data_IF_643342590266
#
_entry.id   IF_643342590266
#
_cell.length_a   1.000
_cell.length_b   1.000
_cell.length_c   1.000
_cell.angle_alpha   90.00
_cell.angle_beta   90.00
_cell.angle_gamma   90.00
#
_symmetry.space_group_name_H-M   'P 1'
#
loop_
_entity.id
_entity.type
_entity.pdbx_description
1 polymer ?
#
# COMPACT_ATOMS: atom_id res chain seq x y z
N UNK A 1 -7.20 32.54 7.57
CA UNK A 1 -6.09 32.39 8.81
C UNK A 1 -5.10 31.35 7.80
N UNK A 2 -3.93 30.91 7.82
CA UNK A 2 -3.39 29.78 7.34
C UNK A 2 -3.88 28.28 8.10
N UNK A 3 -4.06 27.32 7.34
CA UNK A 3 -4.11 26.21 8.34
C UNK A 3 -2.63 25.75 8.95
N UNK A 4 -2.39 25.37 9.73
CA UNK A 4 -1.29 25.04 10.02
C UNK A 4 -1.17 23.36 9.74
N UNK A 5 0.22 22.95 9.44
CA UNK A 5 0.10 21.64 9.44
C UNK A 5 -0.33 20.73 9.82
N UNK A 6 -0.14 21.12 11.27
CA UNK A 6 -1.50 20.32 12.27
C UNK A 6 -2.39 19.93 11.66
N UNK A 7 -3.35 20.86 11.66
CA UNK A 7 -4.35 20.85 10.90
C UNK A 7 -4.81 20.36 9.99
N UNK A 8 -3.63 20.43 9.06
CA UNK A 8 -3.98 19.54 7.68
C UNK A 8 -3.63 18.34 7.93
N UNK A 9 -2.82 17.71 8.66
CA UNK A 9 -3.04 16.67 9.00
C UNK A 9 -4.45 15.61 9.43
N UNK A 10 -5.52 16.44 9.95
CA UNK A 10 -6.55 16.14 10.20
C UNK A 10 -7.53 15.67 9.35
N UNK A 11 -7.40 16.88 7.98
CA UNK A 11 -8.15 16.18 7.04
C UNK A 11 -8.23 14.79 6.21
N UNK A 12 -6.07 14.88 6.52
CA UNK A 12 -5.78 13.66 5.74
C UNK A 12 -6.14 12.24 6.06
N UNK A 13 -6.67 11.51 5.57
CA UNK A 13 -7.43 10.17 6.14
C UNK A 13 -6.06 9.29 5.76
N UNK A 14 -5.48 8.60 6.85
CA UNK A 14 -5.04 7.09 6.70
C UNK A 14 -5.40 5.67 7.08
N UNK A 15 -4.80 5.08 6.28
CA UNK A 15 -4.93 3.44 6.86
C UNK A 15 -3.88 2.33 7.20
N UNK A 16 -3.67 1.92 7.84
CA UNK A 16 -2.90 1.02 7.94
C UNK A 16 -2.58 -0.22 7.27
N UNK A 17 -1.37 -0.10 6.82
CA UNK A 17 -0.57 -1.25 5.79
C UNK A 17 0.02 -1.93 6.20
N UNK A 18 -0.07 -3.39 6.54
CA UNK A 18 0.82 -4.28 6.72
C UNK A 18 1.87 -4.76 5.97
N UNK A 19 2.84 -4.91 6.17
CA UNK A 19 3.48 -5.44 5.10
C UNK A 19 4.19 -6.76 5.92
N UNK A 20 4.44 -8.08 4.89
CA UNK A 20 4.72 -8.96 5.56
C UNK A 20 6.02 -9.77 4.74
N UNK A 21 6.95 -10.86 5.49
CA UNK A 21 7.77 -11.15 4.73
C UNK A 21 9.04 -10.16 4.24
N UNK A 22 9.52 -10.20 3.33
CA UNK A 22 10.53 -8.96 3.06
C UNK A 22 10.64 -8.02 2.28
N UNK A 23 8.82 -7.92 2.47
CA UNK A 23 8.26 -6.42 2.65
C UNK A 23 9.11 -5.22 3.71
N UNK A 24 9.14 -6.13 4.72
CA UNK A 24 9.55 -5.74 6.27
C UNK A 24 10.68 -4.90 6.15
N UNK A 25 11.97 -5.85 5.46
CA UNK A 25 12.94 -5.01 5.79
C UNK A 25 13.48 -3.65 4.24
N UNK A 26 12.62 -4.17 3.24
CA UNK A 26 12.42 -2.50 2.49
C UNK A 26 11.98 -1.94 2.91
N UNK A 27 10.75 -1.74 3.54
CA UNK A 27 9.97 -0.47 4.08
C UNK A 27 11.05 0.06 5.74
N UNK A 28 11.84 -0.96 6.15
CA UNK A 28 11.73 -0.92 7.39
C UNK A 28 11.14 -1.11 8.57
N UNK A 29 9.73 -1.11 8.42
CA UNK A 29 8.79 -1.65 9.24
C UNK A 29 8.06 -2.84 9.03
N UNK A 30 7.38 -2.87 9.65
CA UNK A 30 6.02 -4.36 9.54
C UNK A 30 4.81 -3.52 9.17
N UNK A 31 4.30 -1.74 9.25
CA UNK A 31 3.13 -1.23 9.07
C UNK A 31 3.66 -0.30 8.47
N UNK A 32 3.02 0.75 7.63
CA UNK A 32 2.93 1.93 7.37
C UNK A 32 1.39 2.51 6.96
N UNK A 33 1.61 3.98 7.34
CA UNK A 33 0.11 4.58 6.95
C UNK A 33 -0.17 4.88 5.77
N UNK A 34 -0.47 4.48 5.18
CA UNK A 34 -1.09 4.94 3.51
C UNK A 34 -2.28 6.24 3.70
N UNK A 35 -2.03 6.67 2.33
CA UNK A 35 -3.46 7.52 2.06
C UNK A 35 -3.47 7.61 0.63
N UNK A 36 -4.70 7.66 0.46
CA UNK A 36 -5.45 7.57 -0.78
C UNK A 36 -6.78 7.01 -1.43
N UNK A 37 -7.32 7.43 -2.49
CA UNK A 37 -8.28 7.54 -2.57
C UNK A 37 -9.52 5.80 -3.00
N UNK A 38 -7.98 4.82 -3.48
CA UNK A 38 -8.52 3.66 -3.97
C UNK A 38 -6.83 3.19 -4.00
N UNK A 39 -6.82 1.98 -3.75
CA UNK A 39 -5.55 0.81 -3.40
C UNK A 39 -4.38 1.23 -4.34
N UNK A 40 -4.46 1.17 -5.67
CA UNK A 40 -3.68 1.77 -6.38
C UNK A 40 -2.79 2.84 -6.00
N UNK A 41 -3.70 4.01 -5.59
CA UNK A 41 -3.33 5.07 -5.16
C UNK A 41 -2.89 5.06 -3.86
N UNK A 42 -2.87 4.33 -2.83
CA UNK A 42 -2.02 3.88 -1.97
C UNK A 42 -0.74 3.43 -1.92
N UNK A 43 -0.76 2.50 -3.21
CA UNK A 43 0.40 1.50 -3.53
C UNK A 43 1.49 2.38 -4.13
N UNK A 44 0.84 3.84 -4.73
CA UNK A 44 2.00 4.39 -5.46
C UNK A 44 2.52 5.44 -4.45
N UNK A 45 1.83 6.21 -3.66
CA UNK A 45 1.83 6.70 -2.29
C UNK A 45 3.14 5.85 -1.39
N UNK A 46 2.73 4.72 -0.87
CA UNK A 46 3.75 4.44 0.21
C UNK A 46 5.13 4.20 -0.97
N UNK A 47 5.08 3.84 -2.13
CA UNK A 47 6.26 3.73 -3.28
C UNK A 47 6.85 4.88 -3.28
N UNK A 48 6.73 5.91 -3.30
CA UNK A 48 7.36 7.21 -3.37
C UNK A 48 7.77 7.24 -2.57
N UNK A 49 7.23 6.93 -0.81
CA UNK A 49 8.12 6.80 0.68
C UNK A 49 9.06 6.44 0.85
N UNK A 50 9.15 5.50 -0.04
CA UNK A 50 9.83 4.37 0.38
C UNK A 50 10.65 3.54 -0.88
N UNK A 51 11.44 3.60 -1.65
CA UNK A 51 11.71 3.53 -2.77
C UNK A 51 12.15 2.16 -2.68
N UNK A 52 12.92 1.66 -1.71
CA UNK A 52 13.23 0.27 -2.08
C UNK A 52 12.05 -0.78 -1.74
N UNK A 53 10.99 -0.72 -1.13
CA UNK A 53 9.43 -1.14 -1.37
C UNK A 53 8.98 -0.71 -2.58
N UNK A 54 8.85 0.20 -3.29
CA UNK A 54 8.47 0.01 -4.64
C UNK A 54 9.00 -0.35 -5.73
N UNK A 55 10.20 -0.42 -5.52
CA UNK A 55 11.28 -1.82 -6.28
C UNK A 55 10.74 -3.26 -6.34
N UNK A 56 9.99 -3.25 -4.77
CA UNK A 56 9.28 -4.76 -4.93
C UNK A 56 8.20 -4.77 -5.55
N UNK A 57 7.65 -3.88 -5.28
CA UNK A 57 6.28 -3.84 -5.56
C UNK A 57 5.87 -3.70 -7.41
N UNK A 58 6.73 -2.48 -7.80
CA UNK A 58 6.29 -2.39 -9.34
C UNK A 58 7.94 -2.92 -10.27
N UNK A 59 7.54 -3.20 -11.15
CA UNK A 59 8.42 -3.36 -12.10
C UNK A 59 9.11 -2.05 -12.41
N UNK A 60 10.35 -1.17 -12.82
CA UNK A 60 10.76 -0.55 -13.12
C UNK A 60 9.63 0.22 -14.46
N UNK A 61 9.12 1.78 -14.31
CA UNK A 61 8.40 2.52 -15.29
C UNK A 61 6.80 1.81 -15.64
N UNK A 62 6.36 0.58 -14.31
CA UNK A 62 5.29 -0.09 -14.63
C UNK A 62 4.43 1.05 -13.39
N UNK A 63 3.43 0.29 -13.59
CA UNK A 63 1.87 0.55 -12.73
C UNK A 63 1.30 -0.27 -12.89
N UNK A 64 1.84 -1.52 -12.52
CA UNK A 64 1.15 -3.09 -12.63
C UNK A 64 2.05 -3.78 -11.27
N UNK A 65 1.72 -4.47 -10.60
CA UNK A 65 2.26 -4.88 -9.22
C UNK A 65 3.07 -5.95 -10.19
N UNK A 66 4.27 -6.18 -9.29
CA UNK A 66 5.04 -7.54 -9.94
C UNK A 66 4.39 -8.83 -9.24
N UNK A 67 4.69 -9.88 -10.01
CA UNK A 67 4.00 -11.26 -10.09
C UNK A 67 3.87 -11.56 -9.18
N UNK A 68 3.04 -12.23 -8.29
CA UNK A 68 3.05 -12.61 -7.08
C UNK A 68 2.89 -12.18 -5.95
N UNK A 69 2.67 -10.41 -5.94
CA UNK A 69 2.43 -10.08 -5.05
C UNK A 69 0.99 -10.12 -5.03
N UNK A 70 0.54 -10.40 -3.23
CA UNK A 70 -0.85 -10.47 -3.26
C UNK A 70 -0.88 -8.84 -2.42
N UNK A 71 -2.41 -8.56 -2.54
CA UNK A 71 -2.78 -7.16 -1.81
C UNK A 71 -3.96 -7.81 -1.68
N UNK A 72 -4.27 -7.71 0.22
CA UNK A 72 -5.71 -8.25 0.86
C UNK A 72 -5.99 -7.36 1.30
N UNK A 73 -7.25 -7.01 1.05
CA UNK A 73 -8.10 -6.37 1.66
C UNK A 73 -9.07 -6.96 2.75
N UNK A 74 -9.22 -6.01 3.58
CA UNK A 74 -10.26 -6.50 4.43
C UNK A 74 -9.97 -8.77 5.01
N UNK A 75 -9.12 -8.88 4.74
CA UNK A 75 -9.03 -10.43 3.99
C UNK A 75 -8.96 -10.78 3.01
N UNK A 76 -10.08 -10.53 1.77
CA UNK A 76 -9.89 -10.95 0.79
C UNK A 76 -8.80 -10.63 -0.23
N UNK A 77 -8.68 -11.22 -1.06
CA UNK A 77 -7.52 -10.65 -2.17
C UNK A 77 -7.96 -9.94 -3.32
N UNK A 78 -7.49 -8.61 -3.57
CA UNK A 78 -7.90 -7.65 -3.85
C UNK A 78 -8.30 -8.61 -5.53
N UNK A 79 -7.71 -9.40 -6.19
CA UNK A 79 -8.47 -9.73 -7.54
C UNK A 79 -10.27 -9.85 -7.36
N UNK A 80 -10.67 -10.40 -6.07
CA UNK A 80 -11.81 -11.10 -5.85
C UNK A 80 -12.83 -10.13 -5.88
N UNK A 81 -12.16 -8.36 -5.74
CA UNK A 81 -13.14 -7.56 -5.22
C UNK A 81 -12.65 -6.70 -6.37
N UNK A 82 -12.11 -6.99 -7.65
CA UNK A 82 -12.03 -6.06 -8.64
C UNK A 82 -10.92 -4.96 -9.18
N UNK A 83 -9.96 -5.67 -8.32
CA UNK A 83 -8.34 -5.36 -8.48
C UNK A 83 -8.08 -3.81 -8.14
N UNK A 84 -6.85 -3.67 -8.22
CA UNK A 84 -6.46 -2.49 -7.23
C UNK A 84 -7.01 -0.72 -7.50
N UNK A 85 -7.84 -0.58 -8.50
CA UNK A 85 -8.70 0.29 -8.60
C UNK A 85 -9.76 0.67 -7.71
N UNK A 86 -10.35 -0.38 -7.09
CA UNK A 86 -11.66 0.29 -6.11
C UNK A 86 -11.57 0.92 -4.94
N UNK A 87 -12.52 1.82 -4.61
CA UNK A 87 -12.00 2.95 -3.51
C UNK A 87 -12.16 2.06 -2.46
N UNK A 88 -11.15 2.45 -1.26
CA UNK A 88 -10.74 2.28 -0.59
C UNK A 88 -11.00 3.30 0.94
N UNK A 89 -11.99 2.90 1.81
CA UNK A 89 -11.40 3.96 3.23
C UNK A 89 -10.54 3.39 4.53
N UNK A 90 -10.75 4.42 5.23
CA UNK A 90 -10.19 4.61 6.36
C UNK A 90 -9.76 3.54 7.54
N UNK A 91 -11.50 3.06 6.96
CA UNK A 91 -11.81 1.62 8.11
C UNK A 91 -11.27 0.75 7.24
N UNK A 92 -10.59 0.18 5.95
CA UNK A 92 -9.68 -0.74 5.53
C UNK A 92 -8.82 -1.37 5.74
N UNK A 93 -8.54 -2.72 6.40
CA UNK A 93 -7.29 -3.40 6.56
C UNK A 93 -6.90 -3.64 5.57
N UNK A 94 -5.31 -3.35 5.14
CA UNK A 94 -4.72 -3.55 3.69
C UNK A 94 -3.44 -4.08 4.12
N UNK A 95 -3.33 -5.62 3.85
CA UNK A 95 -2.19 -6.28 3.95
C UNK A 95 -1.27 -6.58 2.71
N UNK A 96 -0.16 -6.45 2.60
CA UNK A 96 0.93 -6.43 1.24
C UNK A 96 1.59 -8.53 1.33
N UNK A 97 1.78 -8.79 0.90
CA UNK A 97 2.31 -10.18 0.39
C UNK A 97 3.32 -10.31 -0.12
N UNK A 98 4.44 -10.46 -0.02
CA UNK A 98 5.56 -10.97 -1.15
C UNK A 98 5.33 -12.07 -2.02
N UNK A 99 5.78 -12.41 -3.02
CA UNK A 99 5.79 -13.48 -3.57
C UNK A 99 6.50 -15.08 -2.44
N UNK A 100 5.92 -16.46 -2.59
CA UNK A 100 6.51 -17.25 -1.26
C UNK A 100 7.53 -18.18 -2.22
N UNK A 101 8.69 -17.84 -1.63
CA UNK A 101 9.98 -17.91 -2.08
C UNK A 101 9.98 -20.14 -2.43
N UNK A 102 10.05 -20.46 -3.67
CA UNK A 102 9.90 -21.73 -3.89
C UNK A 102 8.68 -22.35 -4.42
N UNK A 103 7.90 -21.54 -4.24
CA UNK A 103 6.55 -21.63 -4.57
C UNK A 103 6.08 -21.11 -5.79
#
# INVERSE_FOLDING_TARGET
MPISALDSFRWIKTMKIKLFGGLRQKAETAELDGSGATIREILHQISADHAELGEALFANGSSDLRPHIRIMVNGLDSELIGGLDPAVGVDDQIAIFPPIAGG
#
